data_IF_402694266233
#
_entry.id   IF_402694266233
#
_cell.length_a   1.000
_cell.length_b   1.000
_cell.length_c   1.000
_cell.angle_alpha   90.00
_cell.angle_beta   90.00
_cell.angle_gamma   90.00
#
_symmetry.space_group_name_H-M   'P 1'
#
loop_
_entity.id
_entity.type
_entity.pdbx_description
1 polymer ?
#
# COMPACT_ATOMS: atom_id res chain seq x y z
N UNK A 1 -6.08 -21.26 22.94
CA UNK A 1 -5.30 -21.06 21.94
C UNK A 1 -4.87 -19.96 21.86
N UNK A 2 -4.18 -18.97 21.43
CA UNK A 2 -4.25 -17.47 21.03
C UNK A 2 -3.52 -17.32 20.08
N UNK A 3 -3.55 -16.41 18.68
CA UNK A 3 -2.84 -15.95 18.27
C UNK A 3 -1.58 -14.82 18.36
N UNK A 4 -0.27 -15.03 17.85
CA UNK A 4 0.84 -14.60 18.72
C UNK A 4 1.33 -13.52 17.46
N UNK A 5 2.33 -12.15 17.77
CA UNK A 5 2.67 -11.56 16.33
C UNK A 5 3.13 -11.89 15.87
N UNK A 6 4.08 -13.02 15.66
CA UNK A 6 5.19 -13.61 15.39
C UNK A 6 4.19 -14.47 14.41
N UNK A 7 3.38 -15.42 14.67
CA UNK A 7 2.76 -16.04 13.70
C UNK A 7 1.61 -15.31 12.74
N UNK A 8 1.50 -14.00 13.28
CA UNK A 8 0.50 -13.00 12.23
C UNK A 8 1.45 -12.22 10.86
N UNK A 9 2.69 -12.31 11.40
CA UNK A 9 3.87 -11.81 10.67
C UNK A 9 4.15 -13.10 9.70
N UNK A 10 4.11 -14.29 9.81
CA UNK A 10 4.62 -15.03 9.66
C UNK A 10 3.29 -15.51 8.34
N UNK A 11 2.26 -15.29 9.12
CA UNK A 11 1.17 -15.48 7.65
C UNK A 11 1.43 -14.58 6.97
N UNK A 12 1.26 -12.99 7.04
CA UNK A 12 1.54 -11.79 6.16
C UNK A 12 2.54 -11.92 5.47
N UNK A 13 3.88 -12.85 5.48
CA UNK A 13 4.74 -12.95 4.88
C UNK A 13 4.61 -14.32 3.35
N UNK A 14 3.68 -14.99 3.40
CA UNK A 14 3.06 -16.40 3.35
C UNK A 14 2.04 -16.12 2.07
N UNK A 15 1.45 -14.89 1.97
CA UNK A 15 0.41 -14.19 1.56
C UNK A 15 0.67 -14.03 0.09
N UNK A 16 0.00 -14.36 -0.91
CA UNK A 16 0.30 -14.19 -2.69
C UNK A 16 -0.26 -12.54 -2.79
N UNK A 17 -0.31 -12.01 -1.66
CA UNK A 17 -0.57 -10.25 -2.27
C UNK A 17 0.32 -9.17 -1.46
N UNK A 18 0.58 -8.52 -1.95
CA UNK A 18 1.72 -7.48 -1.15
C UNK A 18 0.55 -6.48 0.19
N UNK A 19 1.54 -6.31 1.34
CA UNK A 19 1.11 -5.68 2.51
C UNK A 19 2.10 -4.78 3.08
N UNK A 20 1.10 -3.65 2.86
CA UNK A 20 1.62 -2.24 4.22
C UNK A 20 0.84 -1.88 4.94
N UNK A 21 1.34 -2.10 5.85
CA UNK A 21 0.66 -1.52 7.52
C UNK A 21 1.30 -0.14 7.88
N UNK A 22 0.34 0.94 7.83
CA UNK A 22 0.89 2.54 8.38
C UNK A 22 0.44 2.62 9.22
N UNK A 23 1.09 3.33 10.25
CA UNK A 23 0.60 3.65 11.28
C UNK A 23 0.08 5.20 11.37
N UNK A 24 -0.97 5.67 12.06
CA UNK A 24 -1.06 7.33 12.43
C UNK A 24 0.10 7.82 12.38
N UNK A 25 0.97 7.97 12.57
CA UNK A 25 2.07 8.82 12.56
C UNK A 25 3.12 8.49 11.11
N UNK A 26 2.32 8.57 10.31
CA UNK A 26 3.01 7.90 9.22
C UNK A 26 3.94 7.21 8.62
N UNK A 27 4.56 6.12 9.76
CA UNK A 27 5.33 4.77 9.63
C UNK A 27 4.96 3.83 9.35
N UNK A 28 5.60 3.29 8.43
CA UNK A 28 5.55 1.97 8.34
C UNK A 28 5.80 0.65 9.07
N UNK A 29 4.07 0.06 9.91
CA UNK A 29 4.47 -0.70 10.72
C UNK A 29 4.73 -2.23 10.49
N UNK A 30 4.57 -2.70 9.42
CA UNK A 30 4.84 -3.80 8.93
C UNK A 30 4.54 -3.67 6.96
N UNK A 31 5.89 -4.26 6.19
CA UNK A 31 6.17 -4.27 5.02
C UNK A 31 6.39 -5.87 4.85
N UNK A 32 5.28 -6.30 3.89
CA UNK A 32 5.46 -7.87 3.97
C UNK A 32 6.78 -8.28 2.36
N UNK A 33 7.15 -9.46 2.56
CA UNK A 33 7.64 -10.16 1.45
C UNK A 33 7.42 -9.83 -0.12
N UNK A 34 6.29 -10.24 -0.23
CA UNK A 34 5.44 -9.78 -1.71
C UNK A 34 5.52 -8.27 -1.43
N UNK A 35 4.76 -7.28 -0.79
CA UNK A 35 4.96 -6.28 -1.32
C UNK A 35 6.43 -5.75 -1.65
N UNK A 36 7.46 -6.23 -1.12
CA UNK A 36 9.44 -5.70 -1.24
C UNK A 36 9.80 -6.39 -2.04
N UNK A 37 9.49 -7.08 -3.26
CA UNK A 37 9.33 -7.82 -4.46
C UNK A 37 8.57 -6.67 -5.50
N UNK A 38 7.23 -6.59 -5.33
CA UNK A 38 6.28 -5.56 -6.11
C UNK A 38 6.53 -4.46 -6.52
N UNK A 39 7.69 -3.79 -5.39
CA UNK A 39 7.61 -2.08 -5.12
C UNK A 39 9.32 -1.55 -5.33
N UNK A 40 9.86 -3.31 -5.69
CA UNK A 40 11.63 -3.61 -5.53
C UNK A 40 11.67 -2.66 -4.62
N UNK A 41 11.81 -2.98 -3.35
CA UNK A 41 12.28 -2.07 -2.03
C UNK A 41 12.26 -3.61 -1.14
N UNK A 42 14.00 -2.84 -0.56
CA UNK A 42 14.21 -4.07 0.83
C UNK A 42 13.26 -3.40 2.17
N UNK A 43 11.91 -4.60 2.05
CA UNK A 43 11.03 -4.33 3.20
C UNK A 43 11.54 -4.10 4.59
N UNK A 44 12.65 -4.66 5.27
CA UNK A 44 12.87 -4.67 6.36
C UNK A 44 13.58 -3.07 6.66
N UNK A 45 14.42 -2.93 5.75
CA UNK A 45 14.89 -1.12 5.75
C UNK A 45 13.37 -0.16 5.47
N UNK A 46 12.62 -0.63 4.91
CA UNK A 46 11.65 0.60 5.11
C UNK A 46 10.50 0.30 6.80
N UNK A 47 10.65 -0.51 7.19
CA UNK A 47 10.17 -0.51 8.67
C UNK A 47 10.60 0.35 9.55
N UNK A 48 9.32 1.15 10.36
CA UNK A 48 9.72 2.50 11.27
C UNK A 48 10.20 3.77 10.64
N UNK A 49 10.09 3.82 9.28
CA UNK A 49 10.75 4.62 8.35
C UNK A 49 9.02 5.42 7.72
N UNK A 50 9.01 6.70 7.32
CA UNK A 50 7.71 7.21 6.82
C UNK A 50 7.29 6.93 5.82
N UNK A 51 6.28 6.38 5.21
CA UNK A 51 5.50 6.11 3.98
C UNK A 51 5.72 6.53 2.61
N UNK A 52 5.94 8.08 3.43
CA UNK A 52 6.14 9.43 2.41
C UNK A 52 7.34 9.47 1.78
N UNK A 53 8.71 8.42 2.17
CA UNK A 53 9.81 8.50 1.89
C UNK A 53 9.72 7.41 0.62
N UNK A 54 8.60 6.34 0.51
CA UNK A 54 8.53 5.69 -0.63
C UNK A 54 8.08 6.44 -1.94
N UNK A 55 7.87 7.24 -1.62
CA UNK A 55 7.73 8.29 -3.30
C UNK A 55 8.68 9.49 -3.24
N UNK A 56 8.76 9.70 -4.87
CA UNK A 56 9.71 11.15 -4.49
C UNK A 56 8.37 12.30 -4.19
N UNK A 57 9.47 13.44 -4.33
CA UNK A 57 8.77 14.60 -3.14
C UNK A 57 7.59 15.25 -3.62
N UNK A 58 7.48 15.39 -5.35
CA UNK A 58 6.54 15.83 -5.78
C UNK A 58 4.76 14.77 -5.32
N UNK A 59 5.20 13.71 -5.25
CA UNK A 59 4.06 12.90 -4.92
C UNK A 59 3.73 13.13 -3.33
N UNK A 60 4.47 13.37 -2.89
CA UNK A 60 4.48 13.50 -1.29
C UNK A 60 2.84 14.19 -0.63
N UNK A 61 2.95 15.17 -1.04
CA UNK A 61 1.81 16.36 -0.67
C UNK A 61 0.50 15.61 -1.16
N UNK A 62 0.39 14.76 -2.38
CA UNK A 62 -1.12 14.20 -2.56
C UNK A 62 -1.00 12.89 -1.56
N UNK A 63 0.07 12.17 -1.17
CA UNK A 63 -0.39 10.89 -0.47
C UNK A 63 -0.59 11.35 0.90
N UNK A 64 0.00 12.32 1.57
CA UNK A 64 -0.26 12.83 2.57
C UNK A 64 -1.40 13.41 2.41
N UNK A 65 -2.68 13.92 1.64
CA UNK A 65 -3.50 14.36 1.09
C UNK A 65 -4.38 13.11 1.62
N UNK A 66 -4.24 12.05 0.66
CA UNK A 66 -4.91 10.36 0.85
C UNK A 66 -5.03 10.29 2.11
N UNK A 67 -4.32 9.85 2.78
CA UNK A 67 -3.85 9.69 3.69
C UNK A 67 -4.95 10.29 4.91
N UNK A 68 -4.72 11.20 4.72
CA UNK A 68 -5.30 12.04 6.08
C UNK A 68 -7.41 11.94 5.48
N UNK A 69 -7.33 11.80 4.37
CA UNK A 69 -8.91 12.14 4.01
C UNK A 69 -9.45 10.32 4.60
N UNK A 70 -8.31 9.05 4.10
CA UNK A 70 -8.87 7.98 4.57
C UNK A 70 -8.72 8.19 6.20
N UNK A 71 -8.26 8.71 6.74
CA UNK A 71 -8.20 8.73 8.58
C UNK A 71 -9.04 9.24 9.05
N UNK A 72 -9.75 10.41 8.28
CA UNK A 72 -11.04 10.98 8.68
C UNK A 72 -12.13 10.48 8.16
N UNK A 73 -12.20 9.56 7.67
CA UNK A 73 -12.97 8.93 6.94
C UNK A 73 -13.61 9.53 6.04
N UNK A 74 -13.14 11.23 5.28
CA UNK A 74 -13.56 11.91 4.07
C UNK A 74 -13.94 10.93 2.78
N UNK A 75 -12.51 10.15 2.67
CA UNK A 75 -12.76 8.98 1.96
C UNK A 75 -12.73 7.78 2.29
N UNK A 76 -13.48 6.74 1.97
CA UNK A 76 -13.76 5.51 2.61
C UNK A 76 -12.50 4.39 2.50
N UNK A 77 -11.87 4.32 0.80
CA UNK A 77 -11.31 3.87 0.75
C UNK A 77 -10.53 4.46 -0.70
N UNK A 78 -9.05 4.11 -1.17
CA UNK A 78 -8.71 4.65 -2.51
C UNK A 78 -8.75 3.04 -3.46
N UNK A 79 -8.68 2.77 -4.61
CA UNK A 79 -8.38 1.83 -5.53
C UNK A 79 -7.79 2.38 -7.03
N UNK A 80 -6.53 2.08 -6.99
CA UNK A 80 -6.47 2.57 -8.37
C UNK A 80 -4.92 1.27 -8.98
N UNK A 81 -4.52 1.79 -10.01
CA UNK A 81 -3.49 0.96 -10.79
C UNK A 81 -1.82 2.16 -10.30
N UNK A 82 -1.39 1.75 -10.17
CA UNK A 82 -0.24 2.48 -10.04
C UNK A 82 1.16 1.66 -11.13
N UNK A 83 1.75 2.31 -11.40
CA UNK A 83 3.11 2.24 -12.43
C UNK A 83 4.09 2.26 -11.14
N UNK A 84 4.73 1.34 -10.87
CA UNK A 84 5.66 1.23 -9.75
C UNK A 84 7.26 0.72 -10.85
N UNK A 85 7.90 1.62 -11.26
CA UNK A 85 9.33 1.73 -12.11
C UNK A 85 9.00 0.31 -13.65
N UNK A 86 7.69 0.80 -13.86
CA UNK A 86 7.51 -0.05 -15.49
C UNK A 86 6.75 -1.40 -15.03
N UNK A 87 7.08 -1.63 -13.56
CA UNK A 87 5.75 -2.73 -12.86
C UNK A 87 4.59 -2.16 -12.73
N UNK A 88 3.26 -2.51 -13.54
CA UNK A 88 1.97 -2.49 -13.28
C UNK A 88 1.44 -3.50 -11.89
N UNK A 89 0.75 -2.46 -11.17
CA UNK A 89 0.05 -2.91 -9.79
C UNK A 89 -0.79 -2.67 -9.63
N UNK A 90 -2.28 -3.40 -9.03
CA UNK A 90 -3.72 -2.35 -8.65
C UNK A 90 -3.19 -2.91 -7.37
N UNK A 91 -4.05 -1.65 -6.83
CA UNK A 91 -3.51 -0.85 -5.28
C UNK A 91 -4.63 -0.58 -4.55
N UNK A 92 -5.11 -1.01 -3.28
CA UNK A 92 -6.40 -0.77 -3.07
C UNK A 92 -5.88 -0.04 -0.69
N UNK A 93 -6.40 0.87 -1.11
CA UNK A 93 -5.66 1.36 0.46
C UNK A 93 -6.79 1.67 1.44
N UNK A 94 -7.14 1.47 2.47
CA UNK A 94 -8.30 1.60 3.40
C UNK A 94 -7.66 1.44 4.62
N UNK A 95 -8.43 2.03 5.99
CA UNK A 95 -8.05 2.34 7.38
C UNK A 95 -8.53 0.99 7.71
N UNK A 96 -7.72 0.36 8.72
CA UNK A 96 -8.16 -0.68 10.32
C UNK A 96 -9.16 0.59 10.95
N UNK A 97 -10.06 0.20 11.09
CA UNK A 97 -11.01 1.07 12.72
C UNK A 97 -10.89 0.12 13.37
N UNK A 98 -10.90 0.35 14.65
CA UNK A 98 -10.86 -0.05 16.48
C UNK A 98 -12.69 -0.22 16.81
N UNK A 99 -13.25 -0.86 17.21
CA UNK A 99 -14.60 -0.79 17.60
C UNK A 99 -15.46 0.91 18.45
N UNK A 100 -14.41 1.88 18.32
CA UNK A 100 -15.26 3.37 18.30
C UNK A 100 -15.28 3.92 17.04
N UNK A 101 -14.73 3.16 16.00
CA UNK A 101 -14.70 4.09 14.59
C UNK A 101 -13.34 4.52 14.25
N UNK A 102 -12.56 4.91 15.56
CA UNK A 102 -11.16 5.76 15.58
C UNK A 102 -10.22 4.63 14.30
N UNK A 103 -9.43 5.94 13.32
CA UNK A 103 -8.76 4.60 12.97
C UNK A 103 -7.70 4.23 13.25
N UNK A 104 -6.87 3.28 12.98
CA UNK A 104 -5.55 3.23 14.37
C UNK A 104 -4.72 2.56 13.24
N UNK A 105 -4.85 2.41 12.07
CA UNK A 105 -3.83 2.16 10.72
C UNK A 105 -4.55 2.24 9.35
N UNK A 106 -3.50 2.38 8.10
CA UNK A 106 -4.00 2.15 7.38
C UNK A 106 -3.20 1.06 6.73
N UNK A 107 -3.97 0.38 5.55
CA UNK A 107 -3.40 -0.97 4.80
C UNK A 107 -3.36 -0.02 3.59
N UNK A 108 -1.98 -0.59 2.95
CA UNK A 108 -2.10 -0.88 1.23
C UNK A 108 -1.79 -2.62 0.74
N UNK A 109 -2.74 -2.92 0.10
CA UNK A 109 -2.99 -3.63 -0.69
C UNK A 109 -2.42 -4.04 -1.73
N UNK A 110 -1.37 -4.29 -2.58
CA UNK A 110 -0.87 -4.49 -3.90
C UNK A 110 -1.20 -6.06 -4.32
N UNK A 111 -1.65 -6.18 -5.41
CA UNK A 111 -2.14 -6.99 -6.36
C UNK A 111 -1.16 -6.75 -7.98
N UNK A 112 -0.25 -7.97 -8.77
CA UNK A 112 -0.06 -8.07 -9.30
C UNK A 112 -1.67 -7.75 -11.02
N UNK A 113 -1.13 -6.52 -11.28
CA UNK A 113 -2.09 -6.17 -12.71
C UNK A 113 -2.39 -7.39 -13.33
N UNK A 114 -1.74 -8.15 -14.08
CA UNK A 114 -2.22 -9.01 -15.00
C UNK A 114 -3.36 -9.68 -14.59
N UNK A 115 -3.11 -10.07 -13.57
CA UNK A 115 -4.38 -11.67 -12.96
C UNK A 115 -5.73 -10.30 -12.89
N UNK A 116 -5.35 -8.88 -11.75
CA UNK A 116 -6.55 -9.10 -11.73
C UNK A 116 -6.79 -7.95 -12.72
N UNK A 117 -6.72 -7.72 -14.14
CA UNK A 117 -7.18 -7.21 -15.15
C UNK A 117 -7.61 -8.07 -15.92
N UNK A 118 -6.82 -9.44 -16.12
CA UNK A 118 -7.97 -10.92 -16.25
C UNK A 118 -9.46 -11.13 -15.92
N UNK A 119 -9.37 -10.96 -14.21
CA UNK A 119 -10.73 -11.18 -13.75
C UNK A 119 -11.47 -9.87 -14.28
N UNK A 120 -10.71 -8.72 -14.45
CA UNK A 120 -11.72 -7.59 -14.38
C UNK A 120 -12.71 -7.71 -16.07
N UNK A 121 -11.84 -8.17 -16.69
CA UNK A 121 -12.39 -8.32 -17.99
C UNK A 121 -13.13 -9.26 -18.36
N UNK A 122 -13.03 -10.76 -17.53
CA UNK A 122 -13.97 -11.74 -17.66
C UNK A 122 -15.35 -11.37 -16.99
N UNK A 123 -15.08 -10.01 -15.50
CA UNK A 123 -16.13 -10.29 -14.55
C UNK A 123 -16.65 -8.63 -15.56
N UNK A 124 -16.57 -8.53 -16.55
CA UNK A 124 -17.40 -7.31 -17.12
C UNK A 124 -17.12 -6.14 -16.69
N UNK A 125 -16.04 -6.19 -15.66
CA UNK A 125 -16.01 -4.58 -14.79
C UNK A 125 -14.99 -4.04 -15.49
N UNK A 126 -14.03 -4.19 -16.70
CA UNK A 126 -12.85 -3.41 -17.03
C UNK A 126 -13.55 -2.23 -17.02
N UNK A 127 -12.75 -1.12 -17.00
CA UNK A 127 -13.24 0.70 -16.80
C UNK A 127 -11.64 1.15 -17.61
N UNK A 128 -12.11 2.36 -18.09
CA UNK A 128 -10.97 3.52 -18.11
C UNK A 128 -9.82 4.03 -16.64
N UNK A 129 -8.88 2.98 -17.09
CA UNK A 129 -7.73 3.37 -16.53
C UNK A 129 -7.30 4.93 -16.10
N UNK A 130 -7.05 5.42 -14.57
CA UNK A 130 -6.29 5.94 -14.21
C UNK A 130 -5.18 5.59 -13.44
N UNK A 131 -3.80 5.55 -13.85
CA UNK A 131 -2.75 5.21 -13.71
C UNK A 131 -2.04 6.22 -12.47
N UNK A 132 -1.32 6.09 -11.70
CA UNK A 132 -0.66 6.40 -10.77
C UNK A 132 0.62 6.25 -10.93
N UNK A 133 1.73 7.23 -10.67
CA UNK A 133 3.49 6.74 -10.43
C UNK A 133 4.21 7.08 -11.69
N UNK A 134 2.73 6.94 -13.43
CA UNK A 134 4.04 7.08 -14.12
C UNK A 134 5.32 8.14 -14.46
N UNK A 135 6.47 7.43 -14.68
CA UNK A 135 7.27 8.65 -14.69
C UNK A 135 8.65 7.89 -14.17
N UNK A 136 9.29 8.46 -13.92
CA UNK A 136 11.27 8.39 -13.05
C UNK A 136 10.92 8.92 -11.76
N UNK A 137 9.63 8.62 -10.70
CA UNK A 137 9.66 9.29 -9.58
C UNK A 137 10.24 8.55 -8.07
N UNK A 138 11.50 7.88 -8.55
CA UNK A 138 12.19 6.80 -7.64
C UNK A 138 11.87 7.50 -5.92
N UNK A 139 11.57 6.16 -5.07
CA UNK A 139 11.60 6.25 -3.69
C UNK A 139 12.76 6.74 -3.38
N UNK A 140 12.96 7.72 -2.53
CA UNK A 140 13.86 8.72 -1.43
C UNK A 140 14.45 7.39 -0.53
N UNK A 141 15.79 7.76 -0.31
CA UNK A 141 16.53 7.25 0.71
C UNK A 141 15.53 6.41 2.40
N UNK A 142 15.56 4.99 2.56
CA UNK A 142 14.38 5.19 3.83
C UNK A 142 14.73 6.25 5.14
N UNK A 143 16.28 6.92 5.49
CA UNK A 143 16.42 7.89 6.32
C UNK A 143 16.82 8.50 6.08
N UNK A 144 16.91 9.95 6.12
CA UNK A 144 17.00 11.62 5.82
C UNK A 144 18.75 11.49 5.70
#
# INVERSE_FOLDING_TARGET
MRLTLEALKGVLNVLNVGIVLVGNDDKILLFNRIAGEMLQQDSPSRIGTSILRCHGEVSEPNVRKMLSEIRSGSMQKYEGWVDFRGRMLYEHIYPVRNDRGECILVVEELHDSAEKAEYLKIAGQWKDIHVSGVGMKAPRSPRP
#
